data_IF_393116400645
#
_entry.id   IF_393116400645
#
_cell.length_a   1.000
_cell.length_b   1.000
_cell.length_c   1.000
_cell.angle_alpha   90.00
_cell.angle_beta   90.00
_cell.angle_gamma   90.00
#
_symmetry.space_group_name_H-M   'P 1'
#
loop_
_entity.id
_entity.type
_entity.pdbx_description
1 polymer ?
#
# COMPACT_ATOMS: atom_id res chain seq x y z
N UNK A 1 27.71 9.43 9.32
CA UNK A 1 27.38 10.43 8.46
C UNK A 1 26.52 10.00 7.35
N UNK A 2 25.36 9.80 7.60
CA UNK A 2 23.93 9.24 6.49
C UNK A 2 22.47 9.91 6.18
N UNK A 3 22.51 10.76 7.49
CA UNK A 3 20.80 11.08 7.80
C UNK A 3 21.02 12.23 6.24
N UNK A 4 21.89 12.63 5.77
CA UNK A 4 21.73 14.12 5.01
C UNK A 4 21.13 13.36 3.55
N UNK A 5 21.64 12.36 3.70
CA UNK A 5 21.28 11.96 1.88
C UNK A 5 19.52 11.65 1.29
N UNK A 6 19.05 10.29 2.60
CA UNK A 6 17.91 10.26 2.21
C UNK A 6 17.02 11.58 2.39
N UNK A 7 17.00 12.59 3.58
CA UNK A 7 16.39 13.65 3.79
C UNK A 7 16.68 14.65 2.43
N UNK A 8 17.81 14.74 1.36
CA UNK A 8 17.39 15.31 0.38
C UNK A 8 16.99 14.68 -0.86
N UNK A 9 16.27 13.26 -0.78
CA UNK A 9 15.77 12.82 -1.90
C UNK A 9 14.31 13.23 -1.80
N UNK A 10 13.94 12.82 -0.29
CA UNK A 10 12.78 13.69 -0.05
C UNK A 10 12.24 14.93 -0.61
N UNK A 11 12.97 15.78 -0.36
CA UNK A 11 12.92 17.39 -0.78
C UNK A 11 12.61 18.13 -1.89
N UNK A 12 12.74 16.80 -2.99
CA UNK A 12 12.10 17.74 -4.43
C UNK A 12 10.86 16.44 -4.61
N UNK A 13 9.80 17.18 -5.35
CA UNK A 13 8.98 17.06 -5.75
C UNK A 13 7.76 15.52 -5.02
N UNK A 14 7.07 15.69 -4.85
CA UNK A 14 5.76 14.65 -4.49
C UNK A 14 4.69 14.68 -5.64
N UNK A 15 3.89 13.97 -6.51
CA UNK A 15 2.75 13.99 -7.11
C UNK A 15 1.88 13.59 -6.35
N UNK A 16 0.75 14.12 -6.19
CA UNK A 16 -0.77 13.17 -5.91
C UNK A 16 -1.39 12.72 -7.05
N UNK A 17 -2.07 11.81 -6.81
CA UNK A 17 -2.49 11.93 -8.34
C UNK A 17 -4.04 10.56 -7.43
N UNK A 18 -5.03 10.12 -8.14
CA UNK A 18 -5.99 9.32 -8.09
C UNK A 18 -5.38 8.17 -9.02
N UNK A 19 -5.33 7.15 -8.61
CA UNK A 19 -5.18 6.63 -9.20
C UNK A 19 -6.00 4.47 -9.11
N UNK A 20 -5.81 3.74 -9.92
CA UNK A 20 -6.92 2.48 -9.79
C UNK A 20 -5.76 1.28 -8.89
N UNK A 21 -6.62 0.47 -8.34
CA UNK A 21 -5.60 -0.57 -7.88
C UNK A 21 -5.26 -1.66 -9.20
N UNK A 22 -5.72 -1.85 -10.32
CA UNK A 22 -5.30 -2.52 -11.56
C UNK A 22 -4.23 -1.36 -12.26
N UNK A 23 -4.21 -0.11 -12.25
CA UNK A 23 -2.81 0.31 -12.06
C UNK A 23 -1.54 0.51 -11.97
N UNK A 24 -1.44 -0.35 -11.15
CA UNK A 24 -0.53 -1.01 -10.24
C UNK A 24 -0.26 -2.28 -10.52
N UNK A 25 -1.43 -3.18 -10.51
CA UNK A 25 -0.72 -4.58 -11.13
C UNK A 25 -0.84 -4.57 -12.44
N UNK A 26 -1.27 -3.50 -13.06
CA UNK A 26 -1.69 -4.10 -14.73
C UNK A 26 -3.01 -4.29 -15.29
N UNK A 27 -3.28 -4.16 -16.50
CA UNK A 27 -4.52 -4.86 -16.98
C UNK A 27 -4.83 -6.34 -16.38
N UNK A 28 -5.31 -6.60 -15.36
CA UNK A 28 -5.35 -8.26 -14.93
C UNK A 28 -6.13 -8.10 -13.62
N UNK A 29 -6.53 -7.15 -13.33
CA UNK A 29 -7.51 -7.67 -11.45
C UNK A 29 -8.58 -8.59 -12.31
N UNK A 30 -8.87 -9.77 -11.54
CA UNK A 30 -9.46 -10.87 -12.37
C UNK A 30 -10.67 -10.80 -11.35
N UNK A 31 -10.59 -10.10 -10.41
CA UNK A 31 -11.91 -9.97 -9.13
C UNK A 31 -12.45 -8.81 -8.88
N UNK A 32 -13.43 -8.41 -8.15
CA UNK A 32 -14.25 -7.73 -8.64
C UNK A 32 -13.64 -6.57 -7.17
N UNK A 33 -13.59 -5.49 -8.42
CA UNK A 33 -13.48 -4.03 -6.74
C UNK A 33 -14.59 -3.16 -6.87
N UNK A 34 -14.85 -2.68 -5.31
CA UNK A 34 -16.31 -1.73 -5.45
C UNK A 34 -15.81 -0.80 -4.27
N UNK A 35 -16.02 0.25 -4.95
CA UNK A 35 -16.27 1.45 -3.84
C UNK A 35 -14.90 1.91 -3.66
N UNK A 36 -14.22 2.32 -4.79
CA UNK A 36 -12.40 2.20 -4.60
C UNK A 36 -12.28 3.73 -4.81
N UNK A 37 -10.94 3.61 -3.82
CA UNK A 37 -10.80 5.25 -3.43
C UNK A 37 -8.90 5.24 -3.48
N UNK A 38 -8.56 5.38 -4.35
CA UNK A 38 -6.89 5.39 -4.80
C UNK A 38 -5.98 6.78 -4.61
N UNK A 39 -5.00 6.69 -3.73
CA UNK A 39 -4.02 8.01 -4.19
C UNK A 39 -2.65 7.40 -4.40
N UNK A 40 -2.03 7.55 -4.97
CA UNK A 40 -0.53 7.84 -5.77
C UNK A 40 0.43 8.71 -5.34
N UNK A 41 1.61 8.60 -4.61
CA UNK A 41 2.56 9.48 -4.04
C UNK A 41 3.71 8.96 -4.84
N UNK A 42 4.29 9.58 -5.69
CA UNK A 42 5.20 9.24 -6.22
C UNK A 42 6.67 10.22 -5.66
N UNK A 43 7.84 9.65 -5.74
CA UNK A 43 9.17 10.21 -4.93
C UNK A 43 9.77 9.84 -5.98
N UNK A 44 11.07 10.94 -6.10
CA UNK A 44 12.15 11.08 -6.90
C UNK A 44 12.85 9.74 -7.01
N UNK A 45 13.21 8.95 -8.37
CA UNK A 45 13.90 7.74 -8.70
C UNK A 45 13.07 6.36 -8.60
N UNK A 46 11.77 6.99 -9.26
CA UNK A 46 10.63 5.96 -9.56
C UNK A 46 10.35 5.18 -8.61
N UNK A 47 9.94 5.41 -7.46
CA UNK A 47 9.43 4.73 -5.99
C UNK A 47 8.55 5.32 -6.12
N UNK A 48 6.93 4.70 -5.42
CA UNK A 48 6.02 5.32 -5.30
C UNK A 48 5.45 4.45 -4.08
N UNK A 49 4.78 5.40 -3.79
CA UNK A 49 3.70 4.70 -2.51
C UNK A 49 2.20 5.10 -3.05
N UNK A 50 1.45 3.60 -3.37
CA UNK A 50 0.11 4.01 -3.36
C UNK A 50 -0.76 3.72 -1.88
N UNK A 51 -2.10 3.92 -1.76
CA UNK A 51 -3.02 4.18 -0.49
C UNK A 51 -4.64 3.94 -0.95
N UNK A 52 -4.99 2.59 -0.85
CA UNK A 52 -6.29 2.48 -1.29
C UNK A 52 -7.33 1.90 -0.33
N UNK A 53 -8.56 2.24 -0.28
CA UNK A 53 -9.87 1.48 0.26
C UNK A 53 -10.80 0.98 -0.49
N UNK A 54 -10.70 -0.54 -0.96
CA UNK A 54 -12.20 -1.12 -1.27
C UNK A 54 -12.49 -1.71 -1.19
N UNK A 55 -13.72 -2.36 -1.55
CA UNK A 55 -14.47 -3.87 -1.16
C UNK A 55 -14.11 -4.89 -2.27
N UNK A 56 -13.72 -5.91 -1.64
CA UNK A 56 -13.43 -6.96 -2.61
C UNK A 56 -13.22 -8.58 -1.81
N UNK A 57 -13.96 -9.25 -2.13
CA UNK A 57 -13.34 -10.86 -1.62
C UNK A 57 -11.83 -11.05 -0.81
N UNK A 58 -12.04 -11.04 0.11
CA UNK A 58 -10.70 -11.61 0.76
C UNK A 58 -9.89 -12.68 0.02
N UNK A 59 -10.26 -13.92 -0.56
CA UNK A 59 -9.66 -15.24 -1.45
C UNK A 59 -9.64 -14.89 -2.49
N UNK A 60 -10.15 -13.74 -3.38
CA UNK A 60 -9.24 -14.06 -4.49
C UNK A 60 -8.58 -12.98 -4.32
N UNK A 61 -8.55 -11.37 -3.35
CA UNK A 61 -7.70 -10.54 -3.48
C UNK A 61 -6.21 -11.56 -3.02
N UNK A 62 -6.38 -12.00 -2.20
CA UNK A 62 -5.39 -13.28 -1.29
C UNK A 62 -4.66 -13.86 -2.25
N UNK A 63 -5.11 -14.82 -2.94
CA UNK A 63 -5.02 -15.80 -4.23
C UNK A 63 -4.02 -14.64 -5.13
N UNK A 64 -4.23 -13.73 -5.84
CA UNK A 64 -4.36 -12.81 -6.73
C UNK A 64 -2.70 -12.36 -5.97
N UNK A 65 -2.71 -11.83 -4.88
CA UNK A 65 -1.80 -10.83 -4.28
C UNK A 65 -0.07 -12.38 -4.19
N UNK A 66 -0.80 -13.65 -3.87
CA UNK A 66 0.16 -14.69 -3.74
C UNK A 66 0.87 -15.23 -4.88
N UNK A 67 0.34 -15.33 -6.01
CA UNK A 67 0.10 -15.45 -7.46
C UNK A 67 1.14 -14.52 -7.90
N UNK A 68 0.82 -13.22 -7.77
CA UNK A 68 1.91 -12.13 -8.44
C UNK A 68 3.49 -12.29 -8.38
N UNK A 69 3.86 -12.48 -9.98
CA UNK A 69 4.98 -13.05 -10.70
C UNK A 69 5.95 -12.18 -10.12
N UNK A 70 6.78 -12.11 -10.19
CA UNK A 70 8.42 -11.20 -9.29
C UNK A 70 9.74 -11.79 -10.27
N UNK A 71 11.01 -11.02 -10.64
CA UNK A 71 11.68 -11.22 -10.94
C UNK A 71 13.45 -11.46 -10.30
N UNK A 72 12.40 -11.45 -9.01
CA UNK A 72 13.74 -11.71 -7.78
C UNK A 72 12.77 -11.99 -6.88
N UNK A 73 13.38 -13.90 -6.92
CA UNK A 73 12.43 -14.55 -6.06
C UNK A 73 13.45 -14.48 -4.55
N UNK A 74 14.69 -14.34 -4.79
CA UNK A 74 15.57 -14.17 -3.11
C UNK A 74 14.89 -13.22 -2.41
N UNK A 75 14.45 -11.91 -2.67
CA UNK A 75 13.45 -10.91 -1.50
C UNK A 75 11.92 -10.85 -1.87
N UNK A 76 11.70 -12.01 -2.38
CA UNK A 76 9.89 -11.90 -2.26
C UNK A 76 9.38 -13.12 -1.44
N UNK A 77 8.78 -13.06 -0.87
CA UNK A 77 7.46 -13.54 0.07
C UNK A 77 7.10 -14.71 -0.99
N UNK A 78 6.72 -15.97 -0.18
CA UNK A 78 5.92 -16.98 -1.16
C UNK A 78 4.35 -16.84 -1.08
N UNK A 79 4.14 -16.31 0.27
CA UNK A 79 2.54 -16.37 0.45
C UNK A 79 2.70 -14.75 1.30
N UNK A 80 0.97 -14.35 1.54
CA UNK A 80 0.96 -13.52 2.28
C UNK A 80 0.97 -14.06 3.94
N UNK A 81 1.46 -12.82 4.65
CA UNK A 81 2.01 -12.77 5.92
C UNK A 81 1.10 -12.64 6.96
N UNK A 82 0.36 -13.21 8.24
CA UNK A 82 -0.45 -12.29 8.94
C UNK A 82 0.67 -11.58 9.97
N UNK A 83 0.14 -10.16 9.94
CA UNK A 83 1.06 -9.45 10.55
C UNK A 83 0.30 -8.54 12.05
N UNK A 84 0.55 -7.19 12.24
CA UNK A 84 -0.46 -6.30 13.45
C UNK A 84 -0.61 -4.88 12.82
N UNK A 85 -0.69 -4.08 13.06
CA UNK A 85 -0.79 -2.82 13.40
C UNK A 85 0.27 -1.72 13.11
N UNK A 86 1.31 -2.57 13.61
CA UNK A 86 2.60 -1.78 13.87
C UNK A 86 3.39 -1.25 12.62
N UNK A 87 3.31 -2.45 11.53
CA UNK A 87 4.12 -1.71 10.31
C UNK A 87 3.26 -0.76 9.66
N UNK A 88 2.31 -0.64 9.69
CA UNK A 88 1.14 -0.06 8.85
C UNK A 88 1.01 1.51 9.33
N UNK A 89 1.18 1.38 10.89
CA UNK A 89 1.17 2.72 11.75
C UNK A 89 2.22 3.35 11.67
N UNK A 90 4.02 2.82 11.55
CA UNK A 90 4.91 3.29 10.91
C UNK A 90 4.73 3.97 9.85
N UNK A 91 4.59 3.40 8.93
CA UNK A 91 4.57 4.20 7.59
C UNK A 91 3.54 5.23 7.39
N UNK A 92 2.41 5.32 7.89
CA UNK A 92 1.63 6.50 8.33
C UNK A 92 2.09 7.49 9.12
N UNK A 93 2.72 7.44 9.71
CA UNK A 93 3.68 7.98 10.76
C UNK A 93 4.77 8.90 10.43
N UNK A 94 5.35 8.42 9.07
CA UNK A 94 5.98 8.69 8.65
C UNK A 94 5.33 9.72 7.47
N UNK A 95 4.59 9.55 6.74
CA UNK A 95 3.73 10.29 5.67
C UNK A 95 2.75 11.61 6.51
N UNK A 96 2.84 11.28 7.93
CA UNK A 96 2.06 12.45 8.64
C UNK A 96 3.41 13.69 8.77
N UNK A 97 4.41 13.41 9.37
CA UNK A 97 5.36 13.50 9.58
C UNK A 97 6.38 14.41 8.62
N UNK A 98 6.40 13.70 7.83
CA UNK A 98 7.81 14.41 6.32
C UNK A 98 6.13 14.66 5.42
N UNK A 99 5.21 14.55 5.49
CA UNK A 99 4.32 14.99 4.21
C UNK A 99 2.81 15.73 4.71
N UNK A 100 2.58 16.31 5.49
CA UNK A 100 1.55 16.92 6.20
C UNK A 100 0.29 16.64 5.28
N UNK A 101 0.69 17.62 4.10
CA UNK A 101 -0.63 18.31 3.32
C UNK A 101 -0.96 16.83 2.56
N UNK A 102 -0.14 15.62 2.56
CA UNK A 102 -0.51 14.50 1.95
C UNK A 102 -1.25 13.36 2.36
N UNK A 103 -0.67 13.62 4.11
CA UNK A 103 -1.79 13.22 4.95
C UNK A 103 -3.30 13.50 5.12
N UNK A 104 -3.30 14.66 4.90
CA UNK A 104 -5.08 15.41 4.91
C UNK A 104 -5.74 14.88 3.48
N UNK A 105 -4.97 13.93 3.09
CA UNK A 105 -5.85 13.77 1.54
C UNK A 105 -6.34 12.21 1.67
N UNK A 106 -5.44 11.19 3.07
CA UNK A 106 -5.55 10.13 3.21
C UNK A 106 -6.40 10.25 4.28
N UNK A 107 -7.29 10.58 4.39
CA UNK A 107 -8.64 10.79 5.41
C UNK A 107 -9.46 9.16 5.27
N UNK A 108 -9.62 8.73 4.08
CA UNK A 108 -10.80 7.93 3.72
C UNK A 108 -9.40 6.41 3.78
N UNK A 109 -8.37 6.24 4.21
CA UNK A 109 -7.16 5.44 4.27
C UNK A 109 -7.29 5.49 6.11
N UNK A 110 -7.24 6.47 6.79
CA UNK A 110 -7.02 6.54 8.09
C UNK A 110 -8.40 6.23 9.38
N UNK A 111 -9.24 5.79 8.05
CA UNK A 111 -10.58 5.79 8.51
C UNK A 111 -10.70 4.50 9.67
N UNK A 112 -9.86 3.45 9.98
CA UNK A 112 -9.94 2.44 9.91
C UNK A 112 -9.60 2.24 11.50
N UNK A 113 -8.75 3.37 11.63
CA UNK A 113 -8.53 3.77 13.77
C UNK A 113 -10.12 3.52 14.81
N UNK A 114 -10.64 3.78 14.07
CA UNK A 114 -12.38 4.02 14.40
C UNK A 114 -13.19 2.63 13.99
N UNK A 115 -12.71 1.37 14.21
CA UNK A 115 -13.33 0.32 13.70
C UNK A 115 -12.95 -0.90 13.96
N UNK A 116 -13.51 -1.55 14.46
CA UNK A 116 -13.62 -2.71 15.39
C UNK A 116 -12.78 -4.17 14.48
N UNK A 117 -12.46 -5.18 14.78
CA UNK A 117 -12.31 -6.37 14.43
C UNK A 117 -11.92 -5.85 12.34
N UNK A 118 -10.12 -5.63 13.13
CA UNK A 118 -9.41 -5.88 11.69
C UNK A 118 -8.48 -6.98 11.96
N UNK A 119 -8.05 -7.44 10.54
CA UNK A 119 -7.07 -8.35 10.31
C UNK A 119 -5.89 -7.51 9.52
N UNK A 120 -4.55 -7.99 10.00
CA UNK A 120 -3.41 -7.08 9.52
C UNK A 120 -2.22 -8.23 8.72
N UNK A 121 -2.41 -7.91 7.32
CA UNK A 121 -1.39 -8.69 6.70
C UNK A 121 -0.51 -8.26 5.62
N UNK A 122 0.58 -8.87 4.86
CA UNK A 122 1.98 -8.23 4.28
C UNK A 122 2.31 -9.18 3.46
N UNK A 123 2.89 -8.76 2.24
CA UNK A 123 3.62 -9.65 1.19
C UNK A 123 4.37 -8.55 0.23
N UNK A 124 5.76 -9.05 0.18
CA UNK A 124 6.60 -8.69 -0.81
C UNK A 124 6.86 -9.36 -1.15
N UNK A 125 6.47 -8.73 -2.85
CA UNK A 125 6.87 -9.87 -4.19
C UNK A 125 7.26 -8.43 -5.03
N UNK A 126 8.61 -8.30 -5.27
CA UNK A 126 9.07 -7.65 -5.53
C UNK A 126 8.74 -7.37 -7.27
N UNK A 127 8.19 -5.71 -7.55
CA UNK A 127 8.93 -4.81 -6.86
C UNK A 127 8.01 -4.46 -5.61
N UNK A 128 6.45 -5.02 -5.75
CA UNK A 128 5.87 -4.45 -4.31
C UNK A 128 5.70 -5.11 -3.57
N UNK A 129 5.94 -4.10 -2.45
CA UNK A 129 5.51 -4.47 -0.98
C UNK A 129 4.00 -3.77 -0.46
N UNK A 130 3.34 -4.86 -0.26
CA UNK A 130 1.76 -4.76 -0.13
C UNK A 130 1.67 -5.09 1.56
N UNK A 131 0.97 -3.98 1.97
CA UNK A 131 -0.05 -4.09 3.29
C UNK A 131 -1.16 -4.15 3.51
N UNK A 132 -1.82 -5.21 3.53
CA UNK A 132 -3.67 -5.14 4.50
C UNK A 132 -3.86 -4.76 5.67
N UNK A 133 -5.10 -3.95 5.52
CA UNK A 133 -5.76 -3.62 6.56
C UNK A 133 -7.29 -4.39 6.21
N UNK A 134 -7.69 -5.47 6.21
CA UNK A 134 -9.24 -5.93 6.36
C UNK A 134 -10.22 -5.51 7.66
N UNK A 135 -11.19 -5.08 7.06
CA UNK A 135 -12.03 -4.79 7.84
C UNK A 135 -13.41 -6.04 7.84
N UNK A 136 -13.54 -6.91 8.62
CA UNK A 136 -14.65 -7.91 8.31
C UNK A 136 -15.86 -7.56 8.73
N UNK A 137 -16.02 -6.54 9.07
CA UNK A 137 -17.21 -6.33 8.96
C UNK A 137 -18.06 -5.74 7.87
N UNK A 138 -17.60 -5.22 6.54
CA UNK A 138 -18.11 -4.67 5.52
C UNK A 138 -17.38 -5.77 3.99
N UNK A 139 -16.27 -6.14 4.38
CA UNK A 139 -15.63 -6.49 3.50
C UNK A 139 -14.58 -5.64 3.05
N UNK A 140 -14.08 -4.80 3.23
CA UNK A 140 -13.41 -3.26 2.78
C UNK A 140 -11.87 -3.86 3.33
N UNK A 141 -10.65 -3.86 2.00
CA UNK A 141 -9.30 -3.39 2.32
C UNK A 141 -8.86 -2.01 2.59
N UNK A 142 -8.05 -1.80 3.72
CA UNK A 142 -7.40 -0.41 3.73
C UNK A 142 -5.66 -1.16 2.90
N UNK A 143 -5.41 -0.78 2.03
CA UNK A 143 -3.87 -1.72 0.91
C UNK A 143 -3.24 -0.71 0.71
N UNK A 144 -2.55 -0.51 1.40
CA UNK A 144 -1.12 0.03 1.38
C UNK A 144 0.03 -0.72 0.61
N UNK A 145 0.92 -0.11 -0.73
CA UNK A 145 1.65 -0.39 -1.90
C UNK A 145 2.77 0.09 -1.62
N UNK A 146 3.86 0.08 -2.00
CA UNK A 146 5.28 0.29 -2.02
C UNK A 146 5.65 -0.21 -3.36
N UNK A 147 6.47 0.75 -4.36
CA UNK A 147 6.90 -0.17 -4.88
C UNK A 147 8.40 0.08 -5.26
N UNK A 148 9.66 -1.00 -5.17
CA UNK A 148 10.74 -0.01 -5.27
C UNK A 148 10.96 -0.63 -6.85
N UNK A 149 11.88 0.41 -6.67
CA UNK A 149 12.29 0.69 -8.21
C UNK A 149 13.89 0.73 -8.05
N UNK A 150 14.83 -0.25 -8.45
CA UNK A 150 16.20 -0.06 -8.87
C UNK A 150 16.61 0.55 -10.03
#
# INVERSE_FOLDING_TARGET
MEKKGIDKLFQNTTAINSIKLGDVYGKGLIFEIKNQKGVKMDFLGGFYQCFFKYQSDKNDLFKFLNDLKTDKADISDNELMKTNEVTILEKINFIKSKFPEIYNKLDFFTEFNNIGELEYYQIAKYPHYNILIYDKSNNTFYHFVENYQD
#
